data_IF_898756797904
#
_entry.id   IF_898756797904
#
_cell.length_a   1.000
_cell.length_b   1.000
_cell.length_c   1.000
_cell.angle_alpha   90.00
_cell.angle_beta   90.00
_cell.angle_gamma   90.00
#
_symmetry.space_group_name_H-M   'P 1'
#
loop_
_entity.id
_entity.type
_entity.pdbx_description
1 polymer ?
#
# COMPACT_ATOMS: atom_id res chain seq x y z
N UNK A 1 53.79 26.71 -21.60
CA UNK A 1 54.30 28.25 -22.78
C UNK A 1 54.36 26.88 -23.99
N UNK A 2 53.91 27.49 -25.27
CA UNK A 2 53.64 26.88 -26.52
C UNK A 2 52.86 25.49 -26.78
N UNK A 3 52.37 25.08 -27.57
CA UNK A 3 51.62 25.71 -29.03
C UNK A 3 50.08 25.05 -29.12
N UNK A 4 49.44 26.56 -29.77
CA UNK A 4 48.08 26.31 -30.36
C UNK A 4 49.13 26.73 -32.01
N UNK A 5 48.41 25.90 -32.74
CA UNK A 5 48.48 25.52 -34.33
C UNK A 5 48.59 24.48 -34.75
N UNK A 6 47.19 23.73 -34.73
CA UNK A 6 46.69 22.84 -35.66
C UNK A 6 45.13 22.65 -36.03
N UNK A 7 44.73 24.30 -36.27
CA UNK A 7 44.04 24.74 -36.92
C UNK A 7 44.26 24.31 -38.42
N UNK A 8 44.23 24.02 -39.16
CA UNK A 8 44.45 24.48 -40.88
C UNK A 8 45.03 23.01 -41.71
N UNK A 9 44.50 22.41 -41.55
CA UNK A 9 45.05 20.97 -42.75
C UNK A 9 43.64 20.82 -43.23
N UNK A 10 42.84 20.86 -44.28
CA UNK A 10 42.02 19.74 -44.89
C UNK A 10 41.33 19.51 -44.56
N UNK A 11 39.61 20.13 -44.54
CA UNK A 11 38.91 20.37 -45.38
C UNK A 11 38.99 19.27 -46.47
N UNK A 12 37.99 18.92 -46.57
CA UNK A 12 37.61 17.73 -47.91
C UNK A 12 37.93 16.47 -47.90
N UNK A 13 36.83 15.62 -47.06
CA UNK A 13 36.44 14.39 -47.50
C UNK A 13 35.09 14.28 -46.72
N UNK A 14 34.18 14.36 -47.80
CA UNK A 14 32.62 14.24 -48.54
C UNK A 14 32.37 13.02 -47.08
N UNK A 15 30.54 13.21 -46.63
CA UNK A 15 30.15 12.11 -45.72
C UNK A 15 28.76 12.86 -45.41
N UNK A 16 27.92 11.83 -45.82
CA UNK A 16 26.96 12.49 -45.21
C UNK A 16 26.45 12.32 -44.01
N UNK A 17 26.79 13.09 -42.60
CA UNK A 17 26.31 12.49 -41.18
C UNK A 17 25.30 13.01 -40.90
N UNK A 18 24.23 12.96 -40.47
CA UNK A 18 23.15 13.27 -39.83
C UNK A 18 23.79 13.38 -38.34
N UNK A 19 23.12 14.22 -37.69
CA UNK A 19 23.88 15.45 -36.77
C UNK A 19 23.38 14.15 -35.25
N UNK A 20 24.56 13.31 -35.03
CA UNK A 20 25.02 12.96 -33.72
C UNK A 20 24.67 13.58 -32.35
N UNK A 21 23.66 14.70 -32.23
CA UNK A 21 23.13 15.67 -30.68
C UNK A 21 22.69 15.67 -30.35
N UNK A 22 21.49 14.05 -30.09
CA UNK A 22 20.70 13.78 -29.44
C UNK A 22 20.98 12.56 -28.32
N UNK A 23 21.60 11.89 -28.17
CA UNK A 23 22.34 10.36 -27.70
C UNK A 23 23.21 10.88 -26.32
N UNK A 24 23.61 11.91 -25.93
CA UNK A 24 24.29 11.77 -24.69
C UNK A 24 23.82 12.42 -23.60
N UNK A 25 22.73 11.79 -23.16
CA UNK A 25 21.89 12.37 -22.00
C UNK A 25 20.54 11.70 -21.11
N UNK A 26 20.56 10.61 -21.72
CA UNK A 26 19.85 9.22 -20.53
C UNK A 26 20.13 9.04 -19.51
N UNK A 27 19.75 10.09 -18.77
CA UNK A 27 20.12 9.44 -16.79
C UNK A 27 18.94 8.44 -17.02
N UNK A 28 19.04 7.10 -16.81
CA UNK A 28 18.88 6.20 -16.09
C UNK A 28 18.80 6.15 -14.75
N UNK A 29 17.65 6.79 -14.25
CA UNK A 29 17.13 6.58 -12.77
C UNK A 29 17.02 5.26 -12.73
N UNK A 30 18.29 4.82 -11.99
CA UNK A 30 17.81 3.56 -10.69
C UNK A 30 17.18 3.51 -9.31
N UNK A 31 15.87 3.78 -10.11
CA UNK A 31 14.78 3.66 -9.28
C UNK A 31 14.94 2.35 -8.01
N UNK A 32 16.39 2.26 -7.61
CA UNK A 32 16.56 1.96 -6.02
C UNK A 32 15.48 2.61 -5.33
N UNK A 33 14.83 3.01 -5.13
CA UNK A 33 13.79 3.71 -4.26
C UNK A 33 14.25 2.38 -2.74
N UNK A 34 15.24 2.31 -2.23
CA UNK A 34 15.17 1.89 -1.06
C UNK A 34 14.42 2.81 -0.07
N UNK A 35 13.41 3.00 -0.17
CA UNK A 35 12.38 3.54 1.18
C UNK A 35 12.78 2.41 1.96
N UNK A 36 12.81 3.31 3.64
CA UNK A 36 13.23 2.45 4.84
C UNK A 36 12.26 1.73 4.88
N UNK A 37 12.48 0.29 4.88
CA UNK A 37 11.23 -0.57 5.15
C UNK A 37 10.41 0.22 6.55
N UNK A 38 9.50 0.92 6.19
CA UNK A 38 8.60 0.94 7.36
C UNK A 38 8.02 0.63 8.32
N UNK A 39 8.50 0.34 9.35
CA UNK A 39 8.22 -0.77 10.47
C UNK A 39 6.45 -1.13 10.47
N UNK A 40 6.27 -1.78 10.69
CA UNK A 40 4.65 -2.21 10.20
C UNK A 40 4.32 -2.65 11.76
N UNK A 41 3.00 -1.56 11.94
CA UNK A 41 2.17 -1.24 13.27
C UNK A 41 1.34 -2.02 13.39
N UNK A 42 1.50 -2.93 14.35
CA UNK A 42 0.00 -3.62 14.77
C UNK A 42 -1.08 -2.87 15.75
N UNK A 43 -2.13 -1.97 15.61
CA UNK A 43 -2.47 -1.17 16.45
C UNK A 43 -4.09 -2.22 16.77
N UNK A 44 -4.30 -2.56 17.83
CA UNK A 44 -5.55 -2.70 18.64
C UNK A 44 -6.55 -1.56 18.62
N UNK A 45 -7.97 -1.99 18.37
CA UNK A 45 -8.88 -0.99 17.93
C UNK A 45 -10.11 -1.16 18.84
N UNK A 46 -10.76 -0.78 19.52
CA UNK A 46 -11.93 -0.90 20.39
C UNK A 46 -13.11 0.19 19.49
N UNK A 47 -14.14 -0.92 19.04
CA UNK A 47 -15.45 -0.09 18.28
C UNK A 47 -16.15 -0.87 19.76
N UNK A 48 -16.41 0.36 20.23
CA UNK A 48 -17.73 1.17 21.30
C UNK A 48 -19.14 1.86 20.43
N UNK A 49 -18.66 2.55 19.76
CA UNK A 49 -19.48 2.81 18.48
C UNK A 49 -19.47 3.02 17.06
N UNK A 50 -19.95 3.70 16.32
CA UNK A 50 -19.93 3.96 14.89
C UNK A 50 -19.30 4.82 14.51
N UNK A 51 -18.66 5.95 15.63
CA UNK A 51 -17.84 7.02 14.97
C UNK A 51 -16.41 6.44 15.51
N UNK A 52 -16.48 5.14 16.51
CA UNK A 52 -14.38 4.62 16.71
C UNK A 52 -14.43 3.93 15.81
N UNK A 53 -14.82 3.77 14.59
CA UNK A 53 -14.28 3.09 13.13
C UNK A 53 -13.57 4.16 12.32
N UNK A 54 -13.26 5.48 12.39
CA UNK A 54 -13.37 6.57 11.79
C UNK A 54 -11.48 6.65 11.91
N UNK A 55 -10.52 6.45 12.95
CA UNK A 55 -9.45 5.67 14.04
C UNK A 55 -8.95 4.69 13.06
N UNK A 56 -9.70 3.61 13.08
CA UNK A 56 -9.23 2.09 12.46
C UNK A 56 -9.53 2.70 10.90
N UNK A 57 -9.87 2.87 10.20
CA UNK A 57 -10.04 3.56 8.83
C UNK A 57 -9.15 4.28 8.27
N UNK A 58 -8.50 5.58 8.98
CA UNK A 58 -7.31 6.47 8.59
C UNK A 58 -6.21 5.68 8.90
N UNK A 59 -5.68 4.67 9.79
CA UNK A 59 -5.06 4.01 9.95
C UNK A 59 -4.79 3.09 9.07
N UNK A 60 -5.53 2.72 8.52
CA UNK A 60 -5.74 1.44 7.43
C UNK A 60 -5.19 2.54 5.97
N UNK A 61 -5.44 3.58 5.74
CA UNK A 61 -5.03 4.31 4.75
C UNK A 61 -3.89 4.97 5.15
N UNK A 62 -3.22 4.79 6.02
CA UNK A 62 -1.81 5.26 6.04
C UNK A 62 -0.76 4.45 5.71
N UNK A 63 -1.20 3.03 5.45
CA UNK A 63 -0.66 1.72 4.64
C UNK A 63 -0.02 1.03 5.42
N UNK A 64 0.45 1.69 6.90
CA UNK A 64 1.31 1.14 7.34
C UNK A 64 0.89 0.30 8.61
N UNK A 65 -0.27 0.23 8.95
CA UNK A 65 -1.01 -0.42 10.27
C UNK A 65 -1.61 -1.22 9.60
N UNK A 66 -1.39 -2.70 10.58
CA UNK A 66 -2.75 -3.52 10.66
C UNK A 66 -3.50 -3.40 11.88
N UNK A 67 -5.01 -3.34 11.61
CA UNK A 67 -5.86 -3.11 12.56
C UNK A 67 -6.53 -4.56 13.21
N UNK A 68 -6.27 -4.24 14.46
CA UNK A 68 -7.11 -5.25 15.30
C UNK A 68 -8.24 -4.94 15.97
N UNK A 69 -9.27 -5.15 15.48
CA UNK A 69 -10.98 -4.38 15.92
C UNK A 69 -11.59 -5.70 16.79
N UNK A 70 -11.63 -4.85 18.20
CA UNK A 70 -12.20 -5.30 19.00
C UNK A 70 -14.11 -4.91 18.71
N UNK A 71 -15.17 -5.61 18.36
CA UNK A 71 -16.11 -5.42 18.22
C UNK A 71 -17.42 -5.98 19.08
N UNK A 72 -16.55 -6.70 20.53
CA UNK A 72 -17.12 -7.10 21.18
C UNK A 72 -18.65 -6.15 22.15
N UNK A 73 -18.12 -4.63 22.40
CA UNK A 73 -18.88 -4.04 22.50
C UNK A 73 -19.62 -3.24 22.00
N UNK A 74 -19.87 -3.35 20.55
CA UNK A 74 -21.02 -2.85 19.95
C UNK A 74 -21.16 -4.03 19.28
N UNK A 75 -21.36 -5.13 19.33
CA UNK A 75 -22.12 -6.03 19.06
C UNK A 75 -22.99 -6.61 20.35
N UNK A 76 -22.36 -6.27 21.44
CA UNK A 76 -23.47 -6.88 22.24
C UNK A 76 -25.03 -5.65 22.22
N UNK A 77 -24.26 -4.27 21.90
CA UNK A 77 -25.39 -3.64 22.31
C UNK A 77 -26.35 -3.15 20.99
N UNK A 78 -25.67 -2.98 19.71
CA UNK A 78 -26.71 -3.04 18.59
C UNK A 78 -25.68 -4.26 16.96
N UNK A 79 -26.40 -4.81 16.74
CA UNK A 79 -25.90 -5.98 15.96
C UNK A 79 -26.20 -5.33 14.42
N UNK A 80 -27.13 -4.08 14.31
CA UNK A 80 -27.30 -3.41 13.25
C UNK A 80 -26.47 -2.77 12.80
N UNK A 81 -25.99 -1.21 13.87
CA UNK A 81 -25.13 -1.03 13.76
C UNK A 81 -23.64 -1.66 13.28
N UNK A 82 -23.40 -2.84 13.82
CA UNK A 82 -22.40 -3.20 13.94
C UNK A 82 -21.87 -4.08 12.18
N UNK A 83 -23.70 -4.38 11.88
CA UNK A 83 -23.50 -4.79 10.40
C UNK A 83 -22.96 -3.48 9.60
N UNK A 84 -23.43 -2.30 10.03
CA UNK A 84 -23.02 -1.29 8.96
C UNK A 84 -21.66 -0.91 9.24
N UNK A 85 -21.02 -0.77 10.39
CA UNK A 85 -19.81 -0.50 10.81
C UNK A 85 -18.85 -1.66 9.97
N UNK A 86 -19.07 -3.03 9.75
CA UNK A 86 -18.23 -3.91 9.31
C UNK A 86 -18.40 -3.83 7.75
N UNK A 87 -19.61 -3.55 7.31
CA UNK A 87 -19.31 -2.87 5.81
C UNK A 87 -18.49 -2.16 5.33
N UNK A 88 -18.24 -0.86 6.14
CA UNK A 88 -17.52 0.28 6.05
C UNK A 88 -16.38 -0.22 6.04
N UNK A 89 -15.82 -0.88 6.37
CA UNK A 89 -14.68 -1.55 6.90
C UNK A 89 -14.16 -2.22 5.56
N UNK A 90 -14.84 -3.40 5.35
CA UNK A 90 -14.88 -4.18 3.64
C UNK A 90 -14.85 -3.07 2.92
N UNK A 91 -16.01 -2.57 2.72
CA UNK A 91 -15.44 -1.31 1.42
C UNK A 91 -14.37 -0.51 1.41
N UNK A 92 -14.08 -0.40 2.67
CA UNK A 92 -12.65 0.65 2.47
C UNK A 92 -11.32 -0.70 2.56
N UNK A 93 -11.75 -1.74 2.90
CA UNK A 93 -10.58 -2.57 2.49
C UNK A 93 -10.29 -3.28 0.86
N UNK A 94 -11.58 -3.37 0.59
CA UNK A 94 -11.61 -3.45 -0.61
C UNK A 94 -11.36 -2.32 -1.91
N UNK A 95 -11.12 -0.97 -1.33
CA UNK A 95 -10.60 -0.38 -1.92
C UNK A 95 -9.20 -0.20 -2.16
N UNK A 96 -8.50 -0.72 -1.23
CA UNK A 96 -7.05 -0.27 -1.05
C UNK A 96 -6.61 -1.90 -1.25
N UNK A 97 -7.29 -2.59 -1.55
CA UNK A 97 -6.54 -4.31 -2.07
C UNK A 97 -6.11 -4.70 -0.94
N UNK A 98 -6.38 -4.33 0.19
CA UNK A 98 -6.59 -5.35 1.51
C UNK A 98 -7.55 -6.62 1.81
N UNK A 99 -7.25 -7.06 3.05
CA UNK A 99 -8.07 -8.51 3.89
C UNK A 99 -8.25 -8.23 4.90
N UNK A 100 -9.07 -8.41 4.87
CA UNK A 100 -10.21 -8.56 6.13
C UNK A 100 -10.66 -9.91 6.79
N UNK A 101 -10.73 -10.37 8.11
CA UNK A 101 -11.19 -11.49 8.36
C UNK A 101 -11.48 -11.25 9.66
N UNK A 102 -12.57 -12.31 10.14
CA UNK A 102 -13.02 -12.57 11.94
C UNK A 102 -11.91 -13.57 12.22
N UNK A 103 -11.71 -13.05 13.28
CA UNK A 103 -10.64 -14.43 14.20
C UNK A 103 -11.63 -14.67 15.40
N UNK A 104 -12.35 -15.94 15.57
CA UNK A 104 -13.52 -16.12 16.91
C UNK A 104 -14.87 -14.75 16.73
N UNK A 105 -15.42 -14.26 17.84
CA UNK A 105 -16.44 -14.16 17.35
C UNK A 105 -16.85 -12.58 18.15
N UNK A 106 -15.47 -11.93 18.48
CA UNK A 106 -15.29 -10.61 18.99
C UNK A 106 -14.68 -9.60 18.46
N UNK A 107 -13.46 -10.54 17.29
CA UNK A 107 -12.50 -9.86 16.98
C UNK A 107 -12.40 -9.87 15.56
N UNK A 108 -12.19 -8.52 14.45
CA UNK A 108 -11.91 -8.48 13.27
C UNK A 108 -10.30 -8.13 13.11
N UNK A 109 -9.32 -9.19 12.11
CA UNK A 109 -8.22 -8.33 11.71
C UNK A 109 -8.42 -7.53 10.34
N UNK A 110 -7.62 -6.16 9.73
CA UNK A 110 -8.00 -5.51 8.74
C UNK A 110 -6.55 -5.59 8.41
N UNK A 111 -6.01 -6.05 6.98
CA UNK A 111 -4.57 -5.76 6.64
C UNK A 111 -4.72 -4.52 5.55
N UNK A 112 -3.90 -3.65 5.14
CA UNK A 112 -3.66 -3.02 3.87
C UNK A 112 -2.97 -3.80 2.79
N UNK A 113 -3.30 -3.65 1.79
CA UNK A 113 -2.32 -4.51 0.55
C UNK A 113 -1.03 -5.17 0.38
N UNK A 114 -0.38 -4.48 1.54
CA UNK A 114 1.01 -5.80 1.79
C UNK A 114 0.63 -6.51 2.41
N UNK A 115 -0.27 -6.95 2.91
CA UNK A 115 -0.50 -7.99 4.01
C UNK A 115 -1.51 -8.55 3.91
N UNK A 116 -1.80 -10.01 3.97
CA UNK A 116 -2.92 -11.07 3.82
C UNK A 116 -2.93 -11.85 5.31
N UNK A 117 -4.45 -12.29 5.21
CA UNK A 117 -4.65 -13.23 5.94
C UNK A 117 -4.96 -14.80 6.08
N UNK A 118 -4.19 -15.56 6.23
CA UNK A 118 -4.04 -16.67 5.83
C UNK A 118 -5.02 -17.55 6.77
N UNK A 119 -6.35 -17.71 6.02
CA UNK A 119 -7.15 -18.88 6.01
C UNK A 119 -6.98 -19.97 5.86
N UNK A 120 -6.91 -21.19 6.69
CA UNK A 120 -6.74 -22.66 7.36
C UNK A 120 -8.04 -22.86 7.29
N UNK A 121 -8.61 -24.41 6.82
CA UNK A 121 -9.90 -24.81 6.80
C UNK A 121 -10.34 -24.64 8.21
N UNK A 122 -10.19 -23.89 9.04
CA UNK A 122 -10.54 -23.86 10.65
C UNK A 122 -10.98 -22.65 10.82
N UNK A 123 -10.90 -21.58 10.00
CA UNK A 123 -11.30 -20.32 10.04
C UNK A 123 -12.94 -19.89 8.96
N UNK A 124 -12.77 -20.99 7.49
CA UNK A 124 -14.01 -20.50 6.76
C UNK A 124 -15.38 -21.08 7.40
N UNK A 125 -15.26 -21.84 8.90
CA UNK A 125 -16.59 -22.36 9.59
C UNK A 125 -17.54 -21.74 9.99
N UNK A 126 -17.02 -20.05 10.28
CA UNK A 126 -17.84 -19.13 10.63
C UNK A 126 -18.94 -18.41 9.92
N UNK A 127 -18.51 -18.76 8.45
CA UNK A 127 -19.47 -17.86 7.66
C UNK A 127 -21.07 -19.05 7.32
N UNK A 128 -21.06 -19.85 7.60
CA UNK A 128 -22.13 -20.90 7.37
C UNK A 128 -23.20 -21.67 8.45
N UNK A 129 -22.85 -21.05 9.61
CA UNK A 129 -24.43 -21.45 10.80
C UNK A 129 -25.01 -20.27 10.94
N UNK A 130 -25.93 -19.94 10.25
CA UNK A 130 -27.71 -19.84 10.30
C UNK A 130 -28.66 -20.76 9.41
#
# INVERSE_FOLDING_TARGET
MANIFSKFKSTFSTGEEYPEEFTDDYIEIETESKTPKAKIMVRPFVIEDFADIKPALDALREGYTIALVNIKPLKDRDVVELKRAVNKLKKTTDAIDGDIAGFGDDWLVVTPSFAGVYRSKVTANIEDQE
#
